data_IF_315233410490
#
_entry.id   IF_315233410490
#
_cell.length_a   1.000
_cell.length_b   1.000
_cell.length_c   1.000
_cell.angle_alpha   90.00
_cell.angle_beta   90.00
_cell.angle_gamma   90.00
#
_symmetry.space_group_name_H-M   'P 1'
#
loop_
_entity.id
_entity.type
_entity.pdbx_description
1 polymer ?
#
# COMPACT_ATOMS: atom_id res chain seq x y z
N UNK A 1 -19.66 11.02 3.85
CA UNK A 1 -18.38 10.98 4.11
C UNK A 1 -18.41 12.43 3.73
N UNK A 2 -17.99 13.47 4.26
CA UNK A 2 -17.81 15.18 4.22
C UNK A 2 -16.77 15.38 5.09
N UNK A 3 -16.26 14.75 5.97
CA UNK A 3 -15.26 15.09 6.61
C UNK A 3 -13.79 14.40 5.98
N UNK A 4 -12.95 15.63 5.93
CA UNK A 4 -11.11 15.04 5.67
C UNK A 4 -10.60 14.17 6.27
N UNK A 5 -9.93 13.13 5.80
CA UNK A 5 -9.25 12.31 6.36
C UNK A 5 -8.28 13.13 7.12
N UNK A 6 -7.37 12.50 7.93
CA UNK A 6 -6.50 13.15 8.84
C UNK A 6 -5.35 12.36 9.42
N UNK A 7 -4.30 12.54 9.57
CA UNK A 7 -3.20 11.46 10.42
C UNK A 7 -2.21 11.06 9.37
N UNK A 8 -1.41 9.82 9.51
CA UNK A 8 -0.75 8.83 9.11
C UNK A 8 -1.43 7.96 7.73
N UNK A 9 -1.00 8.61 6.26
CA UNK A 9 -1.41 7.97 5.13
C UNK A 9 -1.19 7.68 4.24
N UNK A 10 0.70 6.39 4.69
CA UNK A 10 1.53 6.18 3.63
C UNK A 10 0.81 5.89 2.13
N UNK A 11 1.95 5.83 1.56
CA UNK A 11 1.33 4.51 0.22
C UNK A 11 2.31 3.40 0.00
N UNK A 12 1.68 2.92 0.09
CA UNK A 12 1.52 1.41 0.06
C UNK A 12 2.56 1.08 -1.05
N UNK A 13 3.82 0.68 -0.89
CA UNK A 13 3.99 0.00 -2.65
C UNK A 13 3.57 -1.48 -2.68
N UNK A 14 3.38 -1.57 -4.30
CA UNK A 14 3.08 -2.67 -5.25
C UNK A 14 4.24 -3.90 -4.90
N UNK A 15 4.20 -5.21 -4.39
CA UNK A 15 5.13 -6.08 -4.26
C UNK A 15 5.03 -6.85 -5.67
N UNK A 16 5.99 -6.99 -6.32
CA UNK A 16 5.73 -7.88 -7.49
C UNK A 16 7.11 -9.05 -7.15
N UNK A 17 6.80 -10.40 -7.64
CA UNK A 17 8.28 -11.02 -7.35
C UNK A 17 8.90 -10.84 -8.72
N UNK A 18 10.78 -11.59 -8.39
CA UNK A 18 11.57 -11.07 -9.56
C UNK A 18 11.17 -11.18 -11.14
N UNK A 19 10.03 -12.26 -11.73
CA UNK A 19 10.05 -12.09 -12.45
C UNK A 19 8.88 -11.12 -13.23
N UNK A 20 8.11 -10.29 -12.23
CA UNK A 20 7.62 -9.39 -12.85
C UNK A 20 5.88 -9.57 -12.22
N UNK A 21 5.66 -10.84 -12.19
CA UNK A 21 4.54 -11.30 -11.30
C UNK A 21 4.23 -10.62 -9.89
N UNK A 22 2.47 -10.35 -9.71
CA UNK A 22 2.05 -9.96 -8.49
C UNK A 22 2.23 -11.06 -7.45
N UNK A 23 3.15 -10.18 -6.12
CA UNK A 23 3.44 -10.97 -5.16
C UNK A 23 1.98 -10.64 -4.22
N UNK A 24 0.66 -11.37 -4.32
CA UNK A 24 -0.05 -10.75 -3.63
C UNK A 24 -0.15 -11.27 -1.66
N UNK A 25 1.56 -12.06 -1.73
CA UNK A 25 1.32 -12.32 -0.18
C UNK A 25 2.33 -11.40 0.10
N UNK A 26 3.13 -11.00 -0.31
CA UNK A 26 4.19 -9.83 0.16
C UNK A 26 3.28 -8.58 0.10
N UNK A 27 2.08 -8.08 -0.58
CA UNK A 27 1.10 -6.91 -0.60
C UNK A 27 0.79 -7.40 0.86
N UNK A 28 0.01 -8.09 1.02
CA UNK A 28 -0.80 -9.00 1.93
C UNK A 28 0.04 -8.37 3.30
N UNK A 29 1.27 -8.98 3.22
CA UNK A 29 2.32 -8.67 4.77
C UNK A 29 2.47 -7.23 4.89
N UNK A 30 2.41 -6.72 3.68
CA UNK A 30 2.84 -4.94 3.20
C UNK A 30 1.74 -4.14 4.03
N UNK A 31 0.25 -4.81 4.01
CA UNK A 31 -0.64 -4.43 4.21
C UNK A 31 -0.84 -4.44 6.17
N UNK A 32 -1.09 -5.85 6.65
CA UNK A 32 -0.93 -6.60 7.59
C UNK A 32 0.57 -5.41 8.84
N UNK A 33 1.53 -4.90 7.83
CA UNK A 33 2.46 -4.14 8.91
C UNK A 33 1.87 -2.90 9.23
N UNK A 34 1.57 -2.07 8.04
CA UNK A 34 0.51 -0.47 8.04
C UNK A 34 -0.35 -0.79 8.96
N UNK A 35 -1.12 -1.68 9.10
CA UNK A 35 -2.62 -1.88 9.67
C UNK A 35 -1.49 -1.80 11.33
N UNK A 36 -0.59 -2.75 11.41
CA UNK A 36 -0.06 -3.24 12.90
C UNK A 36 0.68 -1.61 13.24
N UNK A 37 0.88 -1.03 12.62
CA UNK A 37 1.75 0.46 12.79
C UNK A 37 1.00 1.32 13.52
N UNK A 38 -0.72 1.22 13.17
CA UNK A 38 -1.65 2.24 13.64
C UNK A 38 -1.59 3.22 12.74
N UNK A 39 -1.34 2.95 11.22
CA UNK A 39 -1.57 3.79 10.74
C UNK A 39 -3.13 4.19 10.10
N UNK A 40 -3.72 5.38 9.84
CA UNK A 40 -4.83 6.02 9.79
C UNK A 40 -5.69 5.66 8.66
N UNK A 41 -5.20 5.80 7.62
CA UNK A 41 -5.48 5.00 6.26
C UNK A 41 -4.21 4.28 5.35
N UNK A 42 -4.76 3.71 4.42
CA UNK A 42 -3.40 3.67 3.26
C UNK A 42 -3.99 3.98 1.76
N UNK A 43 -2.71 4.92 1.29
CA UNK A 43 -3.00 4.56 0.02
C UNK A 43 -2.18 3.89 -1.29
N UNK A 44 -3.05 3.08 -1.68
CA UNK A 44 -2.39 2.26 -2.96
C UNK A 44 -2.92 2.33 -4.54
N UNK A 45 -1.97 2.41 -5.21
CA UNK A 45 -2.15 2.51 -6.80
C UNK A 45 -1.56 4.13 -6.94
N UNK A 46 -0.62 4.06 -5.88
CA UNK A 46 -0.16 5.58 -6.32
C UNK A 46 1.44 5.98 -6.99
N UNK A 47 1.58 7.03 -7.47
CA UNK A 47 2.86 7.57 -8.06
C UNK A 47 3.96 7.06 -7.23
N UNK A 48 4.06 6.61 -5.95
CA UNK A 48 5.10 6.43 -5.32
C UNK A 48 5.01 4.85 -4.95
N UNK A 49 3.73 3.76 -5.46
CA UNK A 49 3.88 2.48 -4.88
C UNK A 49 4.13 1.65 -6.18
N UNK A 50 5.41 1.72 -6.92
CA UNK A 50 5.18 1.70 -8.42
C UNK A 50 3.82 0.75 -9.55
N UNK A 51 2.75 1.95 -9.42
CA UNK A 51 1.95 1.27 -10.09
C UNK A 51 1.74 1.18 -11.72
N UNK A 52 2.87 2.33 -12.11
CA UNK A 52 3.23 1.93 -13.80
C UNK A 52 3.75 0.43 -14.21
N UNK A 53 4.04 -0.44 -13.47
CA UNK A 53 4.34 -1.58 -13.55
C UNK A 53 3.44 -2.51 -13.65
N UNK A 54 2.23 -2.47 -12.99
CA UNK A 54 1.02 -3.27 -12.94
C UNK A 54 0.33 -2.79 -14.60
#
# INVERSE_FOLDING_TARGET
MTEPYKGILPIAPTIFHENGDLDTEGNKRVMDLMVDQGVDGICILANFSEQFLL
#
